data_IF_522530982787
#
_entry.id   IF_522530982787
#
_cell.length_a   1.000
_cell.length_b   1.000
_cell.length_c   1.000
_cell.angle_alpha   90.00
_cell.angle_beta   90.00
_cell.angle_gamma   90.00
#
_symmetry.space_group_name_H-M   'P 1'
#
loop_
_entity.id
_entity.type
_entity.pdbx_description
1 polymer ?
#
# COMPACT_ATOMS: atom_id res chain seq x y z
N UNK A 1 56.56 -29.38 -40.29
CA UNK A 1 55.65 -29.33 -39.21
C UNK A 1 56.12 -28.67 -37.96
N UNK A 2 55.75 -27.75 -37.60
CA UNK A 2 56.54 -26.97 -36.19
C UNK A 2 55.97 -27.64 -35.23
N UNK A 3 56.44 -28.17 -34.49
CA UNK A 3 56.14 -29.24 -33.30
C UNK A 3 56.11 -28.03 -31.80
N UNK A 4 54.68 -27.45 -31.72
CA UNK A 4 54.48 -26.50 -30.98
C UNK A 4 54.47 -27.42 -29.83
N UNK A 5 55.74 -27.22 -28.47
CA UNK A 5 55.98 -27.56 -27.41
C UNK A 5 54.50 -27.22 -26.18
N UNK A 6 53.69 -28.73 -26.04
CA UNK A 6 52.62 -28.13 -25.00
C UNK A 6 52.91 -27.70 -23.63
N UNK A 7 53.02 -26.70 -23.10
CA UNK A 7 53.39 -26.29 -22.11
C UNK A 7 51.95 -27.17 -20.85
N UNK A 8 52.54 -28.41 -20.83
CA UNK A 8 51.64 -29.26 -19.36
C UNK A 8 51.53 -28.07 -17.96
N UNK A 9 49.83 -27.69 -17.48
CA UNK A 9 50.12 -26.98 -16.15
C UNK A 9 49.99 -28.05 -15.15
N UNK A 10 50.61 -27.29 -14.05
CA UNK A 10 50.98 -28.07 -12.91
C UNK A 10 49.99 -28.23 -11.96
N UNK A 11 49.69 -29.26 -11.09
CA UNK A 11 48.81 -28.97 -10.05
C UNK A 11 48.71 -27.93 -9.41
N UNK A 12 50.00 -27.53 -8.42
CA UNK A 12 49.88 -26.08 -8.02
C UNK A 12 49.69 -25.06 -8.91
N UNK A 13 50.21 -24.85 -10.30
CA UNK A 13 49.57 -23.52 -10.99
C UNK A 13 48.07 -23.38 -10.79
N UNK A 14 47.08 -24.37 -10.45
CA UNK A 14 45.64 -24.66 -10.61
C UNK A 14 45.28 -24.33 -9.78
N UNK A 15 46.05 -24.96 -8.38
CA UNK A 15 45.33 -24.64 -7.03
C UNK A 15 45.76 -23.10 -6.56
N UNK A 16 46.74 -22.50 -7.11
CA UNK A 16 46.92 -20.98 -6.69
C UNK A 16 45.77 -20.50 -7.04
N UNK A 17 45.38 -20.38 -8.49
CA UNK A 17 44.71 -19.75 -9.48
C UNK A 17 43.45 -19.72 -8.59
N UNK A 18 42.60 -21.26 -7.98
CA UNK A 18 41.47 -21.31 -7.18
C UNK A 18 41.51 -20.48 -6.37
N UNK A 19 42.75 -20.26 -5.41
CA UNK A 19 42.79 -20.09 -4.26
C UNK A 19 42.48 -18.59 -4.30
N UNK A 20 43.08 -17.92 -5.72
CA UNK A 20 42.81 -16.58 -5.62
C UNK A 20 41.66 -16.43 -6.34
N UNK A 21 40.95 -16.83 -7.13
CA UNK A 21 39.57 -16.68 -7.17
C UNK A 21 38.54 -17.20 -6.18
N UNK A 22 39.13 -17.85 -4.94
CA UNK A 22 38.12 -17.91 -4.15
C UNK A 22 37.94 -16.95 -3.21
N UNK A 23 39.53 -16.28 -2.66
CA UNK A 23 39.65 -15.03 -1.93
C UNK A 23 38.76 -13.74 -2.48
N UNK A 24 38.99 -13.63 -3.80
CA UNK A 24 38.69 -12.76 -4.12
C UNK A 24 36.99 -12.69 -4.01
N UNK A 25 36.13 -13.52 -4.86
CA UNK A 25 34.60 -13.86 -4.69
C UNK A 25 34.66 -14.40 -3.42
N UNK A 26 35.44 -14.64 -2.26
CA UNK A 26 35.11 -14.46 -1.13
C UNK A 26 34.51 -12.97 -0.14
N UNK A 27 35.67 -12.07 -0.77
CA UNK A 27 35.56 -10.52 -0.35
C UNK A 27 34.41 -9.76 -1.32
N UNK A 28 33.76 -10.46 -2.81
CA UNK A 28 33.55 -9.99 -3.39
C UNK A 28 31.77 -9.68 -3.03
N UNK A 29 31.34 -10.94 -2.49
CA UNK A 29 30.38 -11.51 -2.38
C UNK A 29 29.23 -11.06 -1.60
N UNK A 30 29.78 -10.19 -0.25
CA UNK A 30 29.42 -9.37 0.93
C UNK A 30 28.86 -8.22 0.35
N UNK A 31 29.85 -7.73 -0.43
CA UNK A 31 29.78 -6.37 -1.08
C UNK A 31 28.65 -5.86 -2.12
N UNK A 32 28.93 -7.14 -2.78
CA UNK A 32 27.11 -6.85 -4.05
C UNK A 32 26.20 -6.65 -3.57
N UNK A 33 26.10 -7.71 -2.30
CA UNK A 33 24.32 -7.93 -1.60
C UNK A 33 24.15 -6.75 -0.88
N UNK A 34 25.37 -6.14 -0.42
CA UNK A 34 25.10 -4.78 0.07
C UNK A 34 24.97 -3.50 -0.82
N UNK A 35 25.11 -3.56 -1.57
CA UNK A 35 25.36 -2.52 -2.72
C UNK A 35 24.00 -2.59 -3.71
N UNK A 36 23.57 -4.45 -3.82
CA UNK A 36 21.98 -4.44 -3.98
C UNK A 36 21.38 -3.72 -3.31
N UNK A 37 21.47 -4.06 -1.91
CA UNK A 37 20.42 -3.74 -1.30
C UNK A 37 20.01 -2.11 -0.78
N UNK A 38 21.54 -1.62 -1.16
CA UNK A 38 21.60 0.04 -1.24
C UNK A 38 20.97 0.34 -2.21
N UNK A 39 21.06 0.00 -3.36
CA UNK A 39 19.91 0.52 -4.68
C UNK A 39 18.53 0.32 -4.60
N UNK A 40 18.38 -1.16 -3.84
CA UNK A 40 16.52 -0.86 -3.45
C UNK A 40 16.31 -0.05 -2.57
N UNK A 41 16.91 0.20 -1.29
CA UNK A 41 16.47 1.54 -1.07
C UNK A 41 16.65 2.87 -1.69
N UNK A 42 17.19 2.73 -2.74
CA UNK A 42 17.68 4.07 -3.46
C UNK A 42 16.63 4.22 -4.50
N UNK A 43 15.51 2.53 -4.87
CA UNK A 43 14.47 2.70 -5.72
C UNK A 43 13.42 3.51 -5.04
N UNK A 44 13.22 2.83 -3.88
CA UNK A 44 11.81 2.90 -2.80
C UNK A 44 11.88 4.84 -2.30
N UNK A 45 13.11 4.83 -2.17
CA UNK A 45 12.98 6.59 -1.75
C UNK A 45 12.72 7.42 -2.80
N UNK A 46 12.86 7.12 -4.05
CA UNK A 46 13.03 8.00 -5.32
C UNK A 46 11.17 7.56 -5.91
N UNK A 47 10.80 6.46 -5.01
CA UNK A 47 9.51 6.22 -5.86
C UNK A 47 8.66 7.31 -5.08
N UNK A 48 8.89 7.09 -3.74
CA UNK A 48 8.15 8.38 -2.43
C UNK A 48 8.52 9.43 -3.16
N UNK A 49 9.89 9.87 -3.72
CA UNK A 49 9.66 11.01 -4.04
C UNK A 49 8.93 11.79 -5.45
N UNK A 50 8.78 10.29 -6.30
CA UNK A 50 7.58 10.71 -7.32
C UNK A 50 6.52 10.90 -6.76
N UNK A 51 5.68 9.91 -5.74
CA UNK A 51 4.29 10.19 -4.76
C UNK A 51 4.11 11.26 -4.16
N UNK A 52 5.10 11.88 -3.86
CA UNK A 52 5.15 13.23 -3.16
C UNK A 52 5.15 14.58 -4.05
N UNK A 53 5.81 14.15 -5.36
CA UNK A 53 5.85 15.44 -6.54
C UNK A 53 4.93 15.19 -6.73
N UNK A 54 3.62 14.23 -7.08
CA UNK A 54 2.52 13.99 -7.44
C UNK A 54 1.24 14.32 -6.48
N UNK A 55 1.73 14.26 -5.30
CA UNK A 55 0.94 14.66 -4.10
C UNK A 55 0.40 16.27 -4.16
N UNK A 56 1.80 16.95 -4.49
CA UNK A 56 1.93 18.67 -4.55
C UNK A 56 1.52 18.65 -5.75
N UNK A 57 1.34 17.96 -6.81
CA UNK A 57 0.84 18.40 -8.11
C UNK A 57 -0.50 18.54 -8.10
N UNK A 58 -0.83 17.78 -7.36
CA UNK A 58 -2.65 17.87 -7.01
C UNK A 58 -2.99 18.65 -5.95
N UNK A 59 -1.95 18.79 -5.44
CA UNK A 59 -2.94 19.95 -4.03
C UNK A 59 -2.26 21.36 -5.14
N UNK A 60 -1.56 21.34 -5.78
CA UNK A 60 -1.22 22.71 -6.38
C UNK A 60 -2.84 22.93 -7.50
N UNK A 61 -3.15 22.09 -8.24
CA UNK A 61 -4.00 21.77 -8.82
C UNK A 61 -5.65 22.10 -7.97
N UNK A 62 -5.79 21.23 -7.28
CA UNK A 62 -7.06 21.09 -5.98
C UNK A 62 -7.32 22.17 -4.77
N UNK A 63 -5.82 22.46 -4.60
CA UNK A 63 -5.89 23.30 -3.13
C UNK A 63 -6.25 22.39 -1.97
N UNK A 64 -6.11 21.45 -1.95
CA UNK A 64 -6.07 20.23 -1.10
C UNK A 64 -5.55 19.15 -1.46
N UNK A 65 -5.47 18.21 -0.24
CA UNK A 65 -4.43 16.89 -0.51
C UNK A 65 -5.67 15.85 -1.11
N UNK A 66 -5.41 14.64 -1.56
CA UNK A 66 -6.24 13.88 -1.93
C UNK A 66 -7.21 12.82 -0.69
N UNK A 67 -8.06 12.74 -0.78
CA UNK A 67 -8.74 12.10 0.12
C UNK A 67 -8.16 10.95 0.31
N UNK A 68 -7.91 10.81 1.60
CA UNK A 68 -7.83 8.67 1.95
C UNK A 68 -7.98 7.63 1.17
N UNK A 69 -9.52 7.78 1.21
CA UNK A 69 -10.70 6.93 0.04
C UNK A 69 -11.88 7.69 0.20
N UNK A 70 -12.82 7.91 -0.38
CA UNK A 70 -13.83 8.17 -1.41
C UNK A 70 -14.01 6.73 -2.24
N UNK A 71 -15.85 6.94 -1.39
CA UNK A 71 -16.83 5.88 -1.93
C UNK A 71 -17.20 6.66 -2.56
N UNK A 72 -17.54 7.66 -3.26
CA UNK A 72 -18.05 8.70 -4.18
C UNK A 72 -19.79 8.48 -4.21
N UNK A 73 -20.40 8.29 -2.67
CA UNK A 73 -21.48 7.95 -2.48
C UNK A 73 -22.29 9.35 -2.78
N UNK A 74 -23.13 9.66 -4.00
CA UNK A 74 -23.83 10.68 -3.51
C UNK A 74 -24.31 10.95 -1.87
N UNK A 75 -24.25 12.56 -1.63
CA UNK A 75 -24.62 12.75 -0.51
C UNK A 75 -26.09 12.10 0.11
N UNK A 76 -26.42 11.42 1.04
CA UNK A 76 -27.62 10.68 1.30
C UNK A 76 -29.04 11.15 0.74
N UNK A 77 -28.74 12.35 0.93
CA UNK A 77 -30.03 12.95 0.07
C UNK A 77 -30.20 12.93 -1.63
N UNK A 78 -29.55 12.66 -2.24
CA UNK A 78 -29.36 12.49 -3.83
C UNK A 78 -29.99 10.42 -3.69
N UNK A 79 -29.73 10.16 -2.85
CA UNK A 79 -29.75 8.43 -2.75
C UNK A 79 -31.64 8.27 -2.19
N UNK A 80 -32.63 9.28 -2.25
CA UNK A 80 -33.76 8.84 -1.04
C UNK A 80 -33.70 8.64 0.35
N UNK A 81 -32.74 9.22 0.79
CA UNK A 81 -32.34 9.11 2.03
C UNK A 81 -31.75 7.92 2.67
N UNK A 82 -31.57 6.73 1.65
CA UNK A 82 -30.68 5.42 2.07
C UNK A 82 -29.40 5.99 2.68
N UNK A 83 -29.13 5.92 3.67
CA UNK A 83 -27.85 6.16 4.51
C UNK A 83 -26.78 5.12 3.72
N UNK A 84 -25.37 5.04 3.58
CA UNK A 84 -23.97 4.36 3.06
C UNK A 84 -24.18 3.28 4.12
N UNK A 85 -24.99 3.61 5.16
CA UNK A 85 -24.71 2.33 6.24
C UNK A 85 -25.91 1.32 5.50
N UNK A 86 -26.78 1.95 5.15
CA UNK A 86 -28.29 0.97 4.98
C UNK A 86 -27.93 0.19 3.73
N UNK A 87 -26.96 0.88 2.68
CA UNK A 87 -26.86 0.36 1.70
C UNK A 87 -25.98 -1.15 2.14
N UNK A 88 -24.66 -1.20 2.90
CA UNK A 88 -23.65 -2.06 3.54
C UNK A 88 -24.41 -3.57 4.26
N UNK A 89 -26.06 -3.21 5.19
CA UNK A 89 -26.87 -3.73 5.32
C UNK A 89 -27.73 -4.57 4.74
N UNK A 90 -27.65 -3.46 3.40
CA UNK A 90 -28.76 -4.08 2.19
C UNK A 90 -28.04 -5.06 1.07
N UNK A 91 -26.69 -5.62 1.79
CA UNK A 91 -25.72 -6.27 0.43
C UNK A 91 -25.19 -5.88 -0.70
N UNK A 92 -25.75 -4.31 -0.21
CA UNK A 92 -25.38 -3.95 -1.79
C UNK A 92 -23.63 -2.82 -1.90
N UNK A 93 -23.01 -3.48 -3.09
CA UNK A 93 -21.81 -3.30 -2.64
C UNK A 93 -20.95 -1.78 -3.27
N UNK A 94 -20.44 -1.46 -2.16
CA UNK A 94 -19.35 -0.11 -2.07
C UNK A 94 -17.93 -0.62 -2.51
N UNK A 95 -17.62 0.42 -3.68
CA UNK A 95 -16.62 0.57 -3.80
C UNK A 95 -15.48 1.84 -4.23
N UNK A 96 -14.88 2.11 -3.32
CA UNK A 96 -13.60 3.13 -3.08
C UNK A 96 -12.30 3.49 -3.83
N UNK A 97 -12.33 4.77 -4.31
CA UNK A 97 -10.86 5.37 -4.91
C UNK A 97 -10.19 5.73 -3.30
N UNK A 98 -8.67 4.73 -3.69
CA UNK A 98 -7.87 5.62 -2.28
C UNK A 98 -7.05 6.42 -2.97
N UNK A 99 -6.65 7.13 -2.72
CA UNK A 99 -5.40 8.56 -2.39
C UNK A 99 -4.60 8.22 -3.42
N UNK A 100 -3.73 6.81 -4.05
CA UNK A 100 -2.89 6.72 -5.01
C UNK A 100 -3.98 6.67 -5.78
N UNK A 101 -5.26 6.58 -6.35
CA UNK A 101 -6.06 6.58 -7.23
C UNK A 101 -5.97 7.91 -7.99
N UNK A 102 -5.82 8.99 -6.72
CA UNK A 102 -5.90 10.68 -6.60
C UNK A 102 -4.76 11.30 -8.10
N UNK A 103 -4.04 10.45 -7.86
CA UNK A 103 -2.43 10.85 -7.98
C UNK A 103 -1.93 10.38 -8.88
N UNK A 104 -2.28 9.13 -9.38
CA UNK A 104 -2.03 8.68 -10.73
C UNK A 104 -1.80 9.98 -11.89
N UNK A 105 -2.96 10.33 -12.41
CA UNK A 105 -3.01 11.66 -13.36
C UNK A 105 -1.91 12.15 -13.26
N UNK A 106 -1.01 12.81 -12.36
CA UNK A 106 -0.01 13.72 -12.10
C UNK A 106 1.44 13.19 -11.26
N UNK A 107 1.32 11.59 -11.41
CA UNK A 107 2.84 10.66 -11.73
C UNK A 107 2.86 10.34 -13.55
N UNK A 108 4.23 10.15 -13.58
CA UNK A 108 4.54 9.40 -15.13
C UNK A 108 4.31 8.18 -15.89
N UNK A 109 2.99 7.82 -14.79
CA UNK A 109 3.02 6.23 -15.12
C UNK A 109 2.07 5.95 -16.79
N UNK A 110 2.55 5.27 -17.64
CA UNK A 110 2.57 5.15 -19.42
C UNK A 110 0.99 4.48 -19.51
N UNK A 111 0.66 4.24 -19.05
CA UNK A 111 -0.83 3.41 -19.38
C UNK A 111 -2.29 3.21 -18.41
N UNK A 112 -2.14 3.09 -17.10
CA UNK A 112 -2.95 2.90 -16.19
C UNK A 112 -4.07 4.06 -15.33
N UNK A 113 -3.94 4.80 -15.97
CA UNK A 113 -4.02 6.01 -14.36
C UNK A 113 -4.90 6.73 -14.84
N UNK A 114 -5.64 7.36 -15.73
CA UNK A 114 -6.47 8.58 -15.93
C UNK A 114 -8.02 8.30 -15.26
N UNK A 115 -8.63 7.70 -14.15
CA UNK A 115 -9.32 7.39 -13.37
C UNK A 115 -10.12 8.40 -13.57
N UNK A 116 -11.52 8.68 -13.72
CA UNK A 116 -12.36 9.84 -13.51
C UNK A 116 -13.00 9.76 -11.99
N UNK A 117 -12.13 10.25 -11.16
CA UNK A 117 -12.45 9.44 -9.53
C UNK A 117 -14.04 10.49 -9.03
N UNK A 118 -14.51 11.56 -10.14
CA UNK A 118 -15.94 11.96 -9.76
C UNK A 118 -17.10 10.57 -9.69
N UNK A 119 -17.04 9.67 -10.74
CA UNK A 119 -17.91 8.42 -10.22
C UNK A 119 -17.07 7.82 -9.80
N UNK A 120 -18.38 6.56 -9.01
CA UNK A 120 -17.68 5.71 -8.46
C UNK A 120 -17.29 4.72 -8.81
N UNK A 121 -15.86 3.67 -8.60
CA UNK A 121 -15.51 3.25 -9.19
C UNK A 121 -16.03 2.35 -10.53
N UNK A 122 -17.07 1.31 -9.17
CA UNK A 122 -17.82 0.21 -10.48
C UNK A 122 -18.56 0.92 -11.58
N UNK A 123 -19.03 2.05 -11.28
CA UNK A 123 -19.70 2.69 -12.16
C UNK A 123 -19.14 3.04 -13.30
N UNK A 124 -17.58 3.86 -13.14
CA UNK A 124 -16.49 4.43 -14.18
C UNK A 124 -16.09 2.63 -15.15
N UNK A 125 -15.61 2.25 -14.25
CA UNK A 125 -15.43 0.64 -15.14
C UNK A 125 -16.59 0.37 -15.88
N UNK A 126 -17.92 -0.01 -15.28
CA UNK A 126 -19.13 -0.15 -16.05
C UNK A 126 -19.70 0.53 -17.02
N UNK A 127 -19.65 2.15 -16.76
CA UNK A 127 -19.54 2.80 -17.94
C UNK A 127 -18.68 3.42 -19.24
N UNK A 128 -17.93 3.28 -19.08
CA UNK A 128 -16.61 2.87 -20.22
C UNK A 128 -16.28 1.40 -20.31
N UNK A 129 -16.99 0.58 -20.02
CA UNK A 129 -16.44 -0.70 -20.52
C UNK A 129 -14.99 -1.15 -20.30
N UNK A 130 -14.13 -0.95 -18.83
CA UNK A 130 -13.42 -0.83 -18.70
C UNK A 130 -12.85 -2.40 -17.88
N UNK A 131 -11.80 -2.81 -18.40
CA UNK A 131 -11.52 -4.38 -18.39
C UNK A 131 -10.81 -4.30 -17.16
N UNK A 132 -11.07 -5.32 -15.91
CA UNK A 132 -10.96 -5.67 -14.68
C UNK A 132 -9.81 -5.74 -14.74
N UNK A 133 -9.34 -6.23 -15.66
CA UNK A 133 -7.47 -6.45 -15.78
C UNK A 133 -6.31 -4.97 -15.89
N UNK A 134 -7.32 -4.05 -15.79
CA UNK A 134 -6.72 -3.09 -16.32
C UNK A 134 -6.19 -2.35 -14.05
N UNK A 135 -7.28 -2.94 -13.74
CA UNK A 135 -6.88 -2.78 -11.61
C UNK A 135 -6.15 -3.82 -11.38
N UNK A 136 -5.27 -4.36 -12.18
CA UNK A 136 -4.56 -5.68 -11.90
C UNK A 136 -3.34 -4.80 -12.10
N UNK A 137 -3.00 -4.32 -13.36
CA UNK A 137 -1.90 -3.79 -13.75
C UNK A 137 -0.75 -3.04 -12.44
N UNK A 138 0.40 -3.71 -12.46
CA UNK A 138 0.94 -3.14 -11.47
C UNK A 138 2.03 -2.07 -11.49
N UNK A 139 1.71 -0.93 -11.13
CA UNK A 139 2.73 0.76 -11.18
C UNK A 139 3.68 0.62 -10.29
N UNK A 140 4.82 0.54 -11.49
CA UNK A 140 6.20 0.50 -10.81
C UNK A 140 6.87 1.74 -9.74
N UNK A 141 5.99 2.74 -9.38
CA UNK A 141 5.97 3.35 -8.64
C UNK A 141 5.44 3.47 -7.57
N UNK A 142 4.71 2.30 -7.48
CA UNK A 142 4.35 2.09 -5.82
C UNK A 142 4.68 0.25 -5.71
N UNK A 143 5.73 0.11 -6.13
CA UNK A 143 6.13 -1.55 -5.54
C UNK A 143 7.83 -0.88 -5.09
N UNK A 144 8.03 -1.59 -3.98
CA UNK A 144 9.08 -1.69 -3.61
C UNK A 144 9.75 -3.26 -3.50
N UNK A 145 11.35 -2.58 -4.80
CA UNK A 145 11.76 -4.15 -5.22
C UNK A 145 12.34 -5.11 -3.91
N UNK A 146 12.30 -4.69 -2.48
CA UNK A 146 12.72 -4.97 -1.02
C UNK A 146 11.96 -6.02 -0.82
N UNK A 147 10.55 -6.26 -1.60
CA UNK A 147 9.36 -6.46 -0.85
C UNK A 147 9.34 -8.07 -1.67
N UNK A 148 9.48 -9.12 -1.19
CA UNK A 148 10.07 -10.63 -1.39
C UNK A 148 8.49 -11.40 -0.94
N UNK A 149 7.39 -11.00 -0.40
CA UNK A 149 6.17 -11.75 0.20
C UNK A 149 4.98 -11.15 -0.83
N UNK A 150 4.99 -10.15 -1.65
CA UNK A 150 3.86 -10.22 -2.34
C UNK A 150 3.97 -10.43 -3.88
N UNK A 151 2.85 -10.78 -4.59
CA UNK A 151 2.61 -11.01 -5.63
C UNK A 151 2.44 -9.66 -6.34
N UNK A 152 2.42 -9.19 -7.70
CA UNK A 152 1.67 -7.87 -8.22
C UNK A 152 0.55 -7.70 -7.92
N UNK A 153 -0.12 -8.38 -7.94
CA UNK A 153 -1.91 -8.02 -7.51
C UNK A 153 -2.35 -8.69 -6.10
N UNK A 154 -3.06 -8.05 -5.18
CA UNK A 154 -3.47 -8.58 -3.94
C UNK A 154 -4.45 -9.11 -4.42
N UNK A 155 -4.65 -10.83 -4.39
CA UNK A 155 -5.49 -11.57 -4.51
C UNK A 155 -6.51 -11.84 -3.51
N UNK A 156 -7.32 -11.16 -2.96
CA UNK A 156 -8.85 -11.42 -2.09
C UNK A 156 -8.33 -11.10 -0.78
N UNK A 157 -8.98 -12.03 0.38
CA UNK A 157 -9.33 -11.62 1.51
C UNK A 157 -7.74 -11.81 2.48
N UNK A 158 -8.26 -10.94 3.01
CA UNK A 158 -6.38 -10.60 3.87
C UNK A 158 -6.23 -11.03 4.96
N UNK A 159 -6.87 -12.15 4.90
CA UNK A 159 -6.77 -13.50 6.64
C UNK A 159 -5.39 -13.97 6.05
N UNK A 160 -5.32 -13.58 4.57
CA UNK A 160 -3.97 -14.70 4.31
C UNK A 160 -3.14 -14.20 3.56
N UNK A 161 -2.00 -13.62 3.57
CA UNK A 161 -0.87 -13.22 2.89
C UNK A 161 -1.03 -14.71 2.50
N UNK A 162 -0.81 -14.54 0.98
CA UNK A 162 -0.77 -15.97 0.39
C UNK A 162 0.69 -16.98 0.76
N UNK A 163 0.91 -17.40 1.23
CA UNK A 163 1.93 -17.95 1.27
C UNK A 163 1.53 -19.75 1.20
N UNK A 164 0.34 -20.09 1.87
CA UNK A 164 -0.34 -21.39 1.73
C UNK A 164 -2.18 -21.20 1.63
N UNK A 165 -2.78 -20.91 0.26
CA UNK A 165 -4.12 -20.67 0.53
C UNK A 165 -4.46 -21.02 -1.36
N UNK A 166 -5.68 -21.43 -1.23
CA UNK A 166 -6.63 -21.56 -2.68
C UNK A 166 -6.76 -19.95 -2.90
N UNK A 167 -6.86 -19.71 -4.31
CA UNK A 167 -6.66 -18.38 -4.76
C UNK A 167 -8.23 -17.82 -4.23
N UNK A 168 -8.90 -17.00 -4.05
CA UNK A 168 -10.31 -16.50 -3.86
C UNK A 168 -11.04 -16.62 -5.53
N UNK A 169 -11.75 -16.93 -5.33
CA UNK A 169 -13.16 -17.08 -6.57
C UNK A 169 -13.21 -15.74 -7.29
N UNK A 170 -12.80 -15.73 -8.98
CA UNK A 170 -13.30 -14.34 -8.95
C UNK A 170 -14.48 -14.75 -9.97
N UNK A 171 -15.92 -14.02 -9.37
CA UNK A 171 -17.18 -14.33 -9.58
C UNK A 171 -17.84 -12.86 -9.66
N UNK A 172 -18.62 -12.72 -10.76
CA UNK A 172 -19.45 -12.14 -10.81
C UNK A 172 -20.13 -11.51 -10.24
N UNK A 173 -20.57 -10.13 -9.88
CA UNK A 173 -21.31 -10.14 -8.60
C UNK A 173 -23.09 -10.58 -8.86
N UNK A 174 -23.67 -11.64 -7.94
CA UNK A 174 -24.91 -12.52 -7.61
C UNK A 174 -25.27 -11.38 -6.27
N UNK A 175 -26.46 -11.68 -6.24
CA UNK A 175 -27.42 -11.26 -4.57
C UNK A 175 -26.93 -11.85 -3.84
N UNK A 176 -26.38 -11.60 -2.47
CA UNK A 176 -25.82 -11.97 -1.43
C UNK A 176 -27.04 -11.63 0.13
N UNK A 177 -27.32 -12.84 0.81
CA UNK A 177 -27.95 -12.41 1.68
C UNK A 177 -27.19 -11.02 2.94
N UNK A 178 -28.11 -10.50 3.16
CA UNK A 178 -27.68 -9.27 4.26
C UNK A 178 -26.49 -10.01 5.55
N UNK A 179 -25.20 -9.99 5.46
CA UNK A 179 -24.41 -10.65 6.64
C UNK A 179 -23.06 -10.67 6.13
N UNK A 180 -22.35 -10.78 7.32
CA UNK A 180 -20.77 -10.71 7.03
C UNK A 180 -20.09 -11.86 6.81
N UNK A 181 -20.79 -12.36 5.48
CA UNK A 181 -20.97 -13.85 5.05
C UNK A 181 -19.55 -13.18 3.70
N UNK A 182 -18.35 -13.21 3.79
CA UNK A 182 -17.38 -13.38 3.00
C UNK A 182 -17.10 -12.51 1.78
N UNK A 183 -16.36 -10.86 2.44
CA UNK A 183 -16.52 -10.02 1.05
C UNK A 183 -15.58 -11.08 0.27
N UNK A 184 -15.92 -10.42 -1.34
CA UNK A 184 -15.47 -10.65 -2.33
C UNK A 184 -14.49 -9.48 -2.63
N UNK A 185 -13.38 -9.75 -2.01
CA UNK A 185 -12.61 -8.03 -2.78
C UNK A 185 -11.98 -8.19 -3.84
N UNK A 186 -12.13 -7.34 -4.73
CA UNK A 186 -11.83 -7.62 -6.20
C UNK A 186 -10.18 -8.06 -6.73
N UNK A 187 -9.57 -8.51 -7.29
CA UNK A 187 -7.88 -8.74 -7.41
C UNK A 187 -7.39 -7.05 -7.69
N UNK A 188 -6.69 -6.34 -7.12
CA UNK A 188 -5.95 -5.03 -7.29
C UNK A 188 -4.71 -4.80 -7.31
N UNK A 189 -4.25 -4.05 -8.21
CA UNK A 189 -2.51 -3.66 -7.75
C UNK A 189 -2.06 -3.21 -6.64
N UNK A 190 -1.25 -4.27 -6.27
CA UNK A 190 -0.50 -4.17 -4.80
C UNK A 190 0.05 -2.84 -5.55
N UNK A 191 0.77 -2.20 -4.12
CA UNK A 191 0.78 -1.23 -3.52
C UNK A 191 1.71 -1.94 -1.96
N UNK A 192 3.01 -1.02 -2.02
CA UNK A 192 4.16 -1.09 -1.19
C UNK A 192 4.07 0.37 0.06
N UNK A 193 2.90 1.12 -0.18
CA UNK A 193 2.78 2.74 0.23
C UNK A 193 1.34 2.78 1.02
N UNK A 194 1.11 3.51 1.47
CA UNK A 194 -0.09 3.75 2.59
C UNK A 194 -0.03 5.16 2.73
N UNK A 195 -1.02 5.66 2.91
CA UNK A 195 -0.98 7.17 3.57
C UNK A 195 -1.38 7.32 5.22
N UNK A 196 -0.47 8.36 5.61
CA UNK A 196 -0.75 8.29 7.26
C UNK A 196 -2.36 9.12 7.92
N UNK A 197 -2.48 8.19 8.77
CA UNK A 197 -4.28 9.18 9.49
C UNK A 197 -3.66 7.98 11.28
N UNK A 198 -3.39 9.05 11.67
CA UNK A 198 -2.71 8.67 13.29
C UNK A 198 -4.18 7.74 13.93
N UNK A 199 -5.04 7.92 13.63
CA UNK A 199 -6.43 6.78 14.35
C UNK A 199 -6.71 5.73 13.56
N UNK A 200 -6.55 4.33 14.18
CA UNK A 200 -7.60 3.09 13.75
C UNK A 200 -8.87 2.79 14.55
N UNK A 201 -9.58 2.54 13.84
CA UNK A 201 -11.06 2.69 15.03
C UNK A 201 -12.21 2.54 13.83
N UNK A 202 -12.74 1.21 14.38
CA UNK A 202 -14.39 1.63 13.31
C UNK A 202 -15.33 1.73 14.39
N UNK A 203 -15.84 3.21 13.92
CA UNK A 203 -17.15 2.86 14.48
C UNK A 203 -17.98 1.66 14.74
N UNK A 204 -18.98 1.63 15.76
CA UNK A 204 -20.21 1.03 15.26
C UNK A 204 -20.95 1.83 14.44
N UNK A 205 -20.77 0.82 12.98
CA UNK A 205 -21.68 1.31 11.70
C UNK A 205 -20.60 1.46 10.31
N UNK A 206 -19.73 1.34 10.43
CA UNK A 206 -18.72 1.42 9.66
C UNK A 206 -18.56 3.17 8.76
N UNK A 207 -18.21 3.75 9.57
CA UNK A 207 -17.98 5.31 8.94
C UNK A 207 -16.32 6.06 9.88
N UNK A 208 -15.29 6.26 9.18
CA UNK A 208 -14.75 7.09 9.42
C UNK A 208 -15.47 8.55 9.11
N UNK A 209 -16.12 8.86 9.95
CA UNK A 209 -16.71 10.19 9.95
C UNK A 209 -16.08 10.95 11.19
N UNK A 210 -14.54 11.11 11.24
CA UNK A 210 -14.15 11.45 12.49
C UNK A 210 -14.80 10.41 13.85
N UNK A 211 -14.19 11.39 15.02
CA UNK A 211 -14.41 10.55 16.80
C UNK A 211 -15.53 10.17 16.41
N UNK A 212 -15.58 8.34 16.76
CA UNK A 212 -16.65 7.56 17.98
C UNK A 212 -15.87 7.29 19.05
N UNK A 213 -16.98 8.18 19.68
CA UNK A 213 -16.23 8.19 21.38
C UNK A 213 -16.59 7.34 22.06
N UNK A 214 -16.84 5.87 21.51
CA UNK A 214 -17.46 4.43 22.47
C UNK A 214 -16.46 3.61 21.74
N UNK A 215 -15.57 3.11 21.52
CA UNK A 215 -14.55 2.55 21.24
C UNK A 215 -12.85 2.92 21.65
N UNK A 216 -12.72 2.82 22.72
CA UNK A 216 -11.02 2.99 22.86
C UNK A 216 -10.29 2.66 21.94
N UNK A 217 -9.31 3.32 21.52
CA UNK A 217 -8.45 2.63 20.84
C UNK A 217 -8.02 1.01 21.66
N UNK A 218 -7.80 0.23 20.06
CA UNK A 218 -7.26 -1.43 20.55
C UNK A 218 -6.01 -1.36 21.05
N UNK A 219 -5.37 -0.32 20.33
CA UNK A 219 -4.08 -0.38 20.49
C UNK A 219 -3.01 1.23 20.93
N UNK A 220 -4.37 2.03 21.76
CA UNK A 220 -3.08 3.19 22.21
C UNK A 220 -4.23 3.83 23.26
N UNK A 221 -4.24 5.56 23.23
CA UNK A 221 -5.08 5.90 24.62
C UNK A 221 -6.37 6.12 24.36
N UNK A 222 -6.34 5.86 25.54
CA UNK A 222 -8.66 5.85 25.59
C UNK A 222 -9.11 7.28 24.94
N UNK A 223 -8.12 7.75 24.82
CA UNK A 223 -8.86 9.80 24.29
C UNK A 223 -9.92 9.21 22.52
N UNK A 224 -10.59 10.50 22.91
CA UNK A 224 -11.46 10.12 21.58
C UNK A 224 -10.65 10.47 20.03
N UNK A 225 -11.18 9.97 18.97
CA UNK A 225 -10.59 9.61 17.88
C UNK A 225 -10.34 11.00 17.57
N UNK A 226 -9.30 11.85 16.73
CA UNK A 226 -8.53 12.93 16.22
C UNK A 226 -8.84 12.41 15.14
N UNK A 227 -9.27 13.76 14.27
CA UNK A 227 -9.33 13.63 12.75
C UNK A 227 -7.48 14.43 12.37
N UNK A 228 -6.62 13.35 12.85
CA UNK A 228 -4.91 13.74 13.05
C UNK A 228 -4.80 12.74 11.44
N UNK A 229 -3.29 13.30 11.25
CA UNK A 229 -2.77 13.00 9.88
C UNK A 229 -3.46 13.66 8.72
N UNK A 230 -3.06 13.11 7.83
CA UNK A 230 -3.52 13.58 6.31
C UNK A 230 -4.61 13.30 5.54
N UNK A 231 -4.55 11.70 6.06
CA UNK A 231 -5.85 10.75 4.85
C UNK A 231 -6.36 10.62 6.03
N UNK A 232 -7.90 10.68 5.51
CA UNK A 232 -9.24 10.21 5.52
C UNK A 232 -10.22 10.78 4.78
N UNK A 233 -11.30 9.69 5.28
CA UNK A 233 -12.51 9.77 4.10
C UNK A 233 -13.29 10.90 3.77
N UNK A 234 -12.72 11.27 2.29
CA UNK A 234 -13.37 12.59 1.67
C UNK A 234 -12.58 13.53 2.62
N UNK A 235 -11.73 13.11 3.14
CA UNK A 235 -10.24 14.60 3.50
C UNK A 235 -10.17 15.78 2.29
N UNK A 236 -10.40 17.44 2.65
CA UNK A 236 -9.65 17.89 2.03
C UNK A 236 -8.68 18.58 2.62
N UNK A 237 -7.86 18.09 3.01
CA UNK A 237 -6.70 18.99 4.03
C UNK A 237 -6.10 20.42 3.26
N UNK A 238 -5.72 21.19 3.75
CA UNK A 238 -4.81 22.36 3.06
C UNK A 238 -3.46 21.80 3.40
N UNK A 239 -2.53 22.22 2.90
CA UNK A 239 -0.85 22.53 3.42
C UNK A 239 -0.96 23.51 4.55
N UNK A 240 -1.66 24.58 4.57
CA UNK A 240 -1.83 25.83 5.85
C UNK A 240 -3.02 25.12 6.71
N UNK A 241 -3.04 24.09 6.98
CA UNK A 241 -4.43 23.33 8.03
C UNK A 241 -2.99 22.51 8.94
N UNK A 242 -1.96 22.22 8.35
CA UNK A 242 -0.85 21.11 8.92
C UNK A 242 0.18 22.04 10.01
N UNK A 243 -0.28 22.07 11.16
CA UNK A 243 0.23 23.25 12.26
C UNK A 243 1.52 22.72 13.28
N UNK A 244 1.94 21.50 12.70
CA UNK A 244 3.21 20.83 13.48
C UNK A 244 4.15 20.88 12.42
N UNK A 245 3.82 21.38 11.10
CA UNK A 245 5.02 22.07 10.17
C UNK A 245 5.38 20.89 9.29
N UNK A 246 5.33 21.30 7.68
CA UNK A 246 5.21 20.29 6.91
C UNK A 246 6.96 19.15 6.72
N UNK A 247 7.98 20.14 7.15
CA UNK A 247 9.26 18.91 7.38
C UNK A 247 8.76 18.11 8.56
N UNK A 248 7.79 18.03 9.48
CA UNK A 248 7.52 17.17 10.83
C UNK A 248 6.37 16.12 10.78
N UNK A 249 5.62 16.15 9.81
CA UNK A 249 4.24 15.86 9.59
C UNK A 249 4.50 14.53 8.44
N UNK A 250 4.41 13.43 8.91
CA UNK A 250 4.85 12.09 7.69
C UNK A 250 3.42 12.17 6.86
N UNK A 251 3.20 12.19 5.89
CA UNK A 251 2.34 12.01 4.90
C UNK A 251 2.41 10.48 4.18
N UNK A 252 3.22 9.44 3.65
CA UNK A 252 3.17 8.30 3.10
C UNK A 252 4.42 7.82 4.40
N UNK A 253 4.02 6.17 4.42
CA UNK A 253 4.86 5.66 4.90
C UNK A 253 4.83 4.08 4.01
N UNK A 254 6.02 3.31 4.12
CA UNK A 254 5.98 1.73 3.39
C UNK A 254 5.28 0.53 4.25
N UNK A 255 4.47 0.01 3.87
CA UNK A 255 4.60 -1.05 4.15
C UNK A 255 5.21 -2.38 3.58
N UNK A 256 5.62 -3.43 4.00
CA UNK A 256 5.90 -4.74 3.45
C UNK A 256 4.55 -5.50 3.16
N UNK A 257 4.41 -6.17 1.86
CA UNK A 257 3.14 -7.28 2.19
C UNK A 257 2.93 -8.19 3.36
N UNK A 258 4.17 -9.01 4.05
CA UNK A 258 3.95 -9.51 5.14
C UNK A 258 3.69 -9.50 6.17
N UNK A 259 3.70 -8.00 6.63
CA UNK A 259 2.86 -7.23 7.41
C UNK A 259 1.58 -6.75 6.98
N UNK A 260 1.23 -6.73 6.00
CA UNK A 260 -0.29 -6.11 5.00
C UNK A 260 -0.40 -5.82 4.11
N UNK A 261 -1.51 -5.87 3.15
CA UNK A 261 -1.53 -5.62 2.15
C UNK A 261 -1.73 -4.61 1.87
N UNK A 262 -1.44 -3.39 1.16
CA UNK A 262 -1.86 -2.50 0.41
C UNK A 262 -1.62 -2.30 -1.06
N UNK A 263 -2.58 -1.03 -1.34
CA UNK A 263 -3.34 -0.92 -2.54
C UNK A 263 -3.61 -0.03 -3.48
N UNK A 264 -3.93 0.11 -4.65
CA UNK A 264 -3.93 1.29 -5.18
C UNK A 264 -5.88 1.58 -4.96
N UNK A 265 -6.41 1.01 -5.91
CA UNK A 265 -7.99 1.23 -6.42
C UNK A 265 -8.32 -0.17 -5.31
N UNK A 266 -9.46 0.00 -4.45
CA UNK A 266 -10.11 -1.01 -3.39
C UNK A 266 -11.45 -1.09 -4.22
N UNK A 267 -12.04 -2.30 -5.38
CA UNK A 267 -13.44 -3.00 -5.50
C UNK A 267 -13.47 -3.72 -4.10
N UNK A 268 -13.88 -3.16 -2.92
CA UNK A 268 -14.17 -4.02 -1.81
C UNK A 268 -15.50 -4.51 -2.03
N UNK A 269 -16.21 -5.26 -1.91
CA UNK A 269 -18.13 -6.31 -2.09
C UNK A 269 -17.70 -6.50 -0.10
N UNK A 270 -17.29 -5.41 0.49
CA UNK A 270 -17.25 -5.70 2.09
C UNK A 270 -18.44 -5.26 2.78
N UNK A 271 -19.01 -6.11 3.46
CA UNK A 271 -19.74 -5.51 4.60
C UNK A 271 -19.02 -4.69 5.77
N UNK A 272 -17.56 -4.26 5.30
CA UNK A 272 -16.62 -4.23 6.53
C UNK A 272 -15.96 -3.07 5.77
N UNK A 273 -16.10 -1.63 5.99
CA UNK A 273 -15.16 -0.03 5.45
C UNK A 273 -13.72 -0.73 5.56
N UNK A 274 -13.35 -1.18 7.36
CA UNK A 274 -12.69 -1.44 7.86
C UNK A 274 -11.04 -2.30 7.08
N UNK A 275 -11.42 -3.26 6.25
CA UNK A 275 -10.61 -3.98 5.25
C UNK A 275 -9.73 -2.95 4.35
N UNK A 276 -10.93 -1.77 3.73
CA UNK A 276 -10.50 -0.52 2.71
C UNK A 276 -9.43 0.26 3.52
N UNK A 277 -9.80 0.76 4.66
CA UNK A 277 -9.05 1.20 5.58
C UNK A 277 -7.67 0.61 5.72
N UNK A 278 -7.09 -0.10 5.99
CA UNK A 278 -5.95 -1.30 6.26
C UNK A 278 -5.03 -1.01 5.08
N UNK A 279 -5.92 -1.43 3.90
CA UNK A 279 -5.41 -1.08 2.77
C UNK A 279 -4.79 0.28 2.39
N UNK A 280 -5.29 1.17 2.31
CA UNK A 280 -5.13 2.55 1.86
C UNK A 280 -4.16 3.05 2.85
N UNK A 281 -4.03 2.95 4.44
CA UNK A 281 -3.86 3.50 5.49
C UNK A 281 -3.12 3.16 6.50
N UNK A 282 -1.73 3.73 7.08
CA UNK A 282 -1.20 3.29 8.58
C UNK A 282 -1.57 4.20 9.03
N UNK A 283 -0.79 4.08 10.79
CA UNK A 283 -1.15 4.75 11.80
C UNK A 283 -0.13 4.82 12.19
N UNK A 284 0.40 5.95 13.11
CA UNK A 284 1.80 5.57 13.73
C UNK A 284 1.85 4.72 14.67
N UNK A 285 1.20 5.11 15.31
CA UNK A 285 0.25 3.92 16.91
C UNK A 285 0.46 3.08 17.04
N UNK A 286 0.41 2.07 15.63
CA UNK A 286 1.63 0.78 15.78
C UNK A 286 2.59 0.73 15.91
N UNK A 287 3.28 -0.41 15.91
CA UNK A 287 4.63 -0.49 16.31
C UNK A 287 5.14 -0.58 14.83
N UNK A 288 6.76 -0.31 14.61
CA UNK A 288 7.09 -0.09 13.36
C UNK A 288 7.34 -1.88 13.20
N UNK A 289 7.41 -2.42 11.84
CA UNK A 289 8.15 -3.48 11.69
C UNK A 289 7.48 -4.67 12.12
N UNK A 290 6.27 -4.89 12.48
CA UNK A 290 5.68 -5.38 13.25
C UNK A 290 5.33 -6.71 12.24
N UNK A 291 5.90 -8.20 12.86
CA UNK A 291 6.23 -9.39 12.64
C UNK A 291 4.80 -10.08 12.39
N UNK A 292 5.09 -10.98 11.13
CA UNK A 292 3.29 -11.65 11.26
C UNK A 292 3.21 -12.48 12.59
N UNK A 293 2.26 -13.17 12.79
CA UNK A 293 2.02 -14.53 13.41
C UNK A 293 2.73 -15.62 13.50
N UNK A 294 2.61 -16.81 14.05
CA UNK A 294 2.91 -17.80 13.83
C UNK A 294 2.75 -18.56 12.85
N UNK A 295 1.49 -17.86 12.29
CA UNK A 295 0.57 -19.36 11.13
C UNK A 295 1.92 -18.13 9.44
N UNK A 296 2.11 -17.09 9.76
CA UNK A 296 2.67 -16.55 8.62
C UNK A 296 1.60 -15.36 8.41
N UNK A 297 0.80 -14.82 9.07
CA UNK A 297 -0.49 -14.24 8.45
C UNK A 297 0.13 -12.68 9.24
N UNK A 298 -0.20 -11.60 8.65
CA UNK A 298 -0.18 -10.29 9.20
C UNK A 298 -0.96 -9.86 10.10
N UNK A 299 -0.43 -9.28 11.54
CA UNK A 299 -0.96 -9.03 12.70
C UNK A 299 -1.88 -8.10 12.58
N UNK A 300 -3.26 -8.00 12.92
CA UNK A 300 -3.97 -6.52 13.03
C UNK A 300 -3.00 -5.22 13.40
N UNK A 301 -1.88 -5.43 14.26
CA UNK A 301 -0.77 -3.95 14.26
C UNK A 301 -0.24 -4.02 13.14
N UNK A 302 0.06 -5.25 12.63
CA UNK A 302 1.11 -4.80 11.21
C UNK A 302 0.19 -4.50 10.03
N UNK A 303 -1.19 -5.31 10.02
CA UNK A 303 -2.11 -4.18 8.85
C UNK A 303 -2.30 -3.31 9.07
N UNK A 304 -2.17 -2.50 10.67
CA UNK A 304 -2.23 -0.97 10.56
C UNK A 304 -0.93 -0.07 10.82
N UNK A 305 0.02 -0.48 10.50
CA UNK A 305 1.35 -0.23 10.86
C UNK A 305 2.22 -0.02 9.80
N UNK A 306 3.72 0.45 9.50
CA UNK A 306 4.41 0.87 8.83
C UNK A 306 5.55 -0.57 9.03
N UNK A 307 6.22 -0.71 7.67
CA UNK A 307 7.51 -1.98 7.86
C UNK A 307 7.77 -1.78 6.61
N UNK A 308 8.88 -2.34 6.27
CA UNK A 308 9.49 -2.35 5.24
C UNK A 308 11.07 -4.11 5.44
N UNK A 309 11.07 -4.71 3.98
CA UNK A 309 12.30 -5.60 4.08
C UNK A 309 13.05 -5.35 3.28
N UNK A 310 13.40 -4.07 4.02
CA UNK A 310 14.95 -3.50 3.49
C UNK A 310 15.73 -3.59 4.49
N UNK A 311 16.98 -4.59 4.71
CA UNK A 311 18.04 -5.04 5.54
C UNK A 311 18.19 -3.61 6.49
N UNK A 312 18.22 -4.57 8.16
CA UNK A 312 18.35 -3.91 8.97
C UNK A 312 16.94 -3.48 9.92
N UNK A 313 16.00 -3.32 9.14
CA UNK A 313 14.10 -2.80 9.29
C UNK A 313 14.04 -1.40 8.90
N UNK A 314 14.77 -0.71 8.04
CA UNK A 314 14.66 0.67 8.09
C UNK A 314 13.62 0.81 7.14
N UNK A 315 12.83 1.75 7.48
CA UNK A 315 11.56 2.17 6.90
C UNK A 315 11.71 3.55 6.27
N UNK A 316 11.10 3.83 4.92
CA UNK A 316 10.81 5.07 4.29
C UNK A 316 9.75 5.83 4.44
N UNK A 317 9.52 6.95 4.78
CA UNK A 317 8.67 8.12 5.14
C UNK A 317 8.94 9.65 4.18
N UNK A 318 8.10 9.59 3.46
CA UNK A 318 7.52 10.76 2.86
C UNK A 318 6.92 11.42 3.74
N UNK A 319 7.00 12.85 3.91
CA UNK A 319 6.98 14.03 4.96
C UNK A 319 6.23 15.09 3.69
N UNK A 320 5.29 16.06 4.29
CA UNK A 320 4.53 17.32 3.91
C UNK A 320 5.18 18.33 2.90
N UNK A 321 6.61 18.31 3.41
CA UNK A 321 7.33 19.41 2.33
C UNK A 321 8.07 18.50 1.52
N UNK A 322 7.57 17.23 1.39
CA UNK A 322 7.94 15.98 -0.14
C UNK A 322 9.33 15.91 0.34
N UNK A 323 10.07 15.80 1.41
CA UNK A 323 11.19 14.79 2.28
C UNK A 323 10.97 13.65 2.04
N UNK A 324 12.28 12.75 2.14
CA UNK A 324 12.07 11.45 2.36
C UNK A 324 12.99 10.60 3.32
N UNK A 325 12.45 10.18 4.43
CA UNK A 325 13.56 10.38 5.74
C UNK A 325 13.28 9.12 6.12
N UNK A 326 14.49 8.05 6.35
CA UNK A 326 14.69 7.03 7.01
C UNK A 326 14.41 6.69 8.56
N UNK A 327 13.95 5.82 8.78
CA UNK A 327 13.52 5.12 10.29
C UNK A 327 14.20 3.75 10.45
N UNK A 328 14.48 3.56 11.62
CA UNK A 328 15.16 2.21 12.24
C UNK A 328 14.68 2.48 13.30
#
# INVERSE_FOLDING_TARGET
MKNTKRCGFTLIELLVVIAIIGVLVGLLLPAVQMAREAARRMSCGNNLKQIGLALHNYETSHRHFPPGYNDVLPDAAMNNGVSPYQKIWLGQDTTAWSWGSYILPFMEADAAGNFDTALAPWNYFVINNIDLNVLQQPIAGFMCPSDYAGEDVNMGSERDVIVYGNPPTIGLPGPQPPGHSGATIMPSARSNYVGNNTWFGWSDRGRFVGADVRKGNQYGNIESPSNSGIFWRGSKLKISQIPDGLSKTIMIGERSTASGQAGLIHLTRASSEAQTIERTLGTANARLNTPPDSSGNATEEGRSGYSSDHSGGVIQFLYCDGSVHQIQ
#
